data_IF_743604536069
#
_entry.id   IF_743604536069
#
_cell.length_a   1.000
_cell.length_b   1.000
_cell.length_c   1.000
_cell.angle_alpha   90.00
_cell.angle_beta   90.00
_cell.angle_gamma   90.00
#
_symmetry.space_group_name_H-M   'P 1'
#
loop_
_entity.id
_entity.type
_entity.pdbx_description
1 polymer ?
#
# COMPACT_ATOMS: atom_id res chain seq x y z
N UNK A 1 15.64 -12.06 13.11
CA UNK A 1 15.09 -10.27 12.40
C UNK A 1 13.22 -11.68 12.38
N UNK A 2 12.60 -10.80 13.35
CA UNK A 2 11.18 -10.90 12.54
C UNK A 2 10.97 -10.61 11.81
N UNK A 3 9.99 -10.95 10.65
CA UNK A 3 9.43 -10.70 9.66
C UNK A 3 8.18 -9.29 9.99
N UNK A 4 8.49 -8.39 9.50
CA UNK A 4 6.98 -6.99 9.55
C UNK A 4 5.69 -7.75 9.14
N UNK A 5 4.69 -7.84 10.03
CA UNK A 5 3.22 -7.82 9.40
C UNK A 5 2.63 -7.74 8.26
N UNK A 6 2.34 -8.13 7.52
CA UNK A 6 2.19 -8.09 5.98
C UNK A 6 0.91 -8.61 5.66
N UNK A 7 -0.23 -8.08 4.56
CA UNK A 7 -1.04 -8.26 4.30
C UNK A 7 -0.88 -8.56 2.34
N UNK A 8 -1.37 -9.20 1.83
CA UNK A 8 -1.23 -9.28 0.44
C UNK A 8 -2.24 -8.68 -0.71
N UNK A 9 -1.92 -8.09 -1.25
CA UNK A 9 -2.82 -7.26 -2.29
C UNK A 9 -3.29 -7.58 -3.66
N UNK A 10 -4.40 -8.24 -3.85
CA UNK A 10 -4.60 -8.82 -5.03
C UNK A 10 -5.61 -7.69 -5.79
N UNK A 11 -4.89 -7.87 -6.96
CA UNK A 11 -5.63 -6.67 -8.23
C UNK A 11 -4.48 -6.98 -9.28
N UNK A 12 -5.88 -7.00 -10.27
CA UNK A 12 -5.19 -6.94 -11.97
C UNK A 12 -5.90 -5.07 -12.38
N UNK A 13 -4.55 -4.58 -12.75
CA UNK A 13 -4.29 -3.77 -12.86
C UNK A 13 -5.54 -3.44 -14.68
N UNK A 14 -5.92 -4.68 -14.99
CA UNK A 14 -6.28 -4.85 -16.21
C UNK A 14 -7.73 -4.54 -16.02
N UNK A 15 -8.40 -4.55 -14.80
CA UNK A 15 -9.65 -4.61 -14.70
C UNK A 15 -10.25 -3.33 -13.85
N UNK A 16 -9.24 -2.01 -14.05
CA UNK A 16 -9.19 -0.89 -14.05
C UNK A 16 -10.23 -0.16 -15.29
N UNK A 17 -11.17 0.45 -14.96
CA UNK A 17 -12.15 0.70 -15.98
C UNK A 17 -11.61 1.50 -16.73
N UNK A 18 -11.01 1.21 -17.55
CA UNK A 18 -10.09 2.33 -19.21
C UNK A 18 -10.95 2.88 -19.60
N UNK A 19 -10.53 4.43 -19.98
CA UNK A 19 -11.30 4.83 -20.86
C UNK A 19 -11.28 3.56 -22.35
N UNK A 20 -12.76 3.65 -23.09
CA UNK A 20 -12.43 2.66 -23.97
C UNK A 20 -12.43 4.38 -25.05
N UNK A 21 -10.94 3.59 -25.78
CA UNK A 21 -11.08 4.44 -27.16
C UNK A 21 -10.54 3.45 -28.03
N UNK A 22 -11.68 3.64 -28.95
CA UNK A 22 -11.89 2.91 -30.38
C UNK A 22 -12.00 1.34 -30.23
N UNK A 23 -12.48 0.61 -28.73
CA UNK A 23 -12.96 -0.31 -28.73
C UNK A 23 -12.19 -1.54 -28.53
N UNK A 24 -10.79 -1.68 -29.04
CA UNK A 24 -9.19 -2.37 -28.30
C UNK A 24 -8.92 -1.56 -27.27
N UNK A 25 -8.74 -2.47 -25.42
CA UNK A 25 -7.80 -1.98 -24.87
C UNK A 25 -6.35 -2.30 -24.89
N UNK A 26 -5.91 -2.00 -25.44
CA UNK A 26 -4.04 -1.84 -26.04
C UNK A 26 -3.83 -2.68 -24.21
N UNK A 27 -3.55 -3.81 -24.17
CA UNK A 27 -2.37 -4.35 -22.97
C UNK A 27 -1.19 -3.87 -22.70
N UNK A 28 -0.36 -3.29 -24.18
CA UNK A 28 0.50 -2.68 -24.57
C UNK A 28 1.17 -1.26 -23.64
N UNK A 29 -0.26 -0.34 -23.34
CA UNK A 29 -0.07 1.10 -22.50
C UNK A 29 -0.32 0.09 -21.11
N UNK A 30 -0.71 -0.90 -20.67
CA UNK A 30 -0.93 -0.92 -19.15
C UNK A 30 0.46 -1.47 -18.73
N UNK A 31 1.09 -2.09 -19.70
CA UNK A 31 2.33 -3.00 -19.09
C UNK A 31 3.43 -2.16 -18.76
N UNK A 32 3.05 -0.80 -19.02
CA UNK A 32 4.25 0.57 -18.74
C UNK A 32 3.54 1.33 -17.98
N UNK A 33 2.43 1.12 -16.71
CA UNK A 33 1.73 1.69 -15.82
C UNK A 33 2.64 1.21 -14.74
N UNK A 34 3.01 3.00 -13.54
CA UNK A 34 3.97 3.02 -12.07
C UNK A 34 2.58 2.70 -11.52
N UNK A 35 2.95 1.56 -10.31
CA UNK A 35 1.46 1.70 -9.68
C UNK A 35 2.64 1.83 -8.33
N UNK A 36 1.99 3.13 -7.67
CA UNK A 36 2.86 3.31 -6.25
C UNK A 36 1.67 3.24 -5.05
N UNK A 37 1.71 2.85 -4.15
CA UNK A 37 1.35 2.19 -2.53
C UNK A 37 1.90 3.49 -1.65
N UNK A 38 0.99 4.47 -1.14
CA UNK A 38 1.63 5.64 0.06
C UNK A 38 0.88 4.98 1.45
N UNK A 39 2.01 4.78 2.41
CA UNK A 39 1.25 4.97 3.68
C UNK A 39 1.07 6.38 4.30
N UNK A 40 0.45 6.14 5.58
CA UNK A 40 0.00 7.21 6.27
C UNK A 40 1.16 7.59 7.14
N UNK A 41 2.13 7.02 7.36
CA UNK A 41 3.30 6.40 8.59
C UNK A 41 4.50 7.13 8.07
N UNK A 42 5.18 8.30 9.14
CA UNK A 42 6.06 8.82 8.92
C UNK A 42 7.14 8.18 8.28
N UNK A 43 7.73 9.05 7.19
CA UNK A 43 9.04 8.53 6.75
C UNK A 43 10.11 8.28 7.77
N UNK A 44 10.06 9.23 8.64
CA UNK A 44 11.68 9.64 9.73
C UNK A 44 10.96 8.83 11.39
N UNK A 45 10.00 7.59 11.29
CA UNK A 45 9.44 7.46 12.86
C UNK A 45 10.00 5.87 12.73
N UNK A 46 10.29 5.00 13.91
CA UNK A 46 10.49 3.77 14.23
C UNK A 46 9.33 3.33 14.81
N UNK A 47 8.83 2.06 13.89
CA UNK A 47 7.65 1.14 14.73
C UNK A 47 8.25 0.67 15.70
N UNK A 48 7.59 -0.50 16.51
CA UNK A 48 8.51 -1.67 17.27
C UNK A 48 7.54 -3.02 17.19
N UNK A 49 8.34 -4.17 16.81
CA UNK A 49 7.45 -5.59 16.83
C UNK A 49 8.42 -6.32 17.20
N UNK A 50 7.84 -7.24 17.79
CA UNK A 50 8.78 -8.76 18.66
C UNK A 50 10.06 -8.18 19.52
N UNK A 51 10.05 -6.73 19.97
CA UNK A 51 10.90 -6.05 20.35
C UNK A 51 12.13 -5.57 19.64
N UNK A 52 11.93 -6.09 18.27
CA UNK A 52 13.07 -5.16 17.31
C UNK A 52 12.30 -3.76 17.01
N UNK A 53 13.16 -2.52 16.57
CA UNK A 53 13.11 -1.19 16.02
C UNK A 53 13.03 -1.70 14.08
N UNK A 54 11.91 -1.47 12.97
CA UNK A 54 11.87 -1.26 12.39
C UNK A 54 11.37 0.23 11.88
N UNK A 55 11.98 0.44 10.85
CA UNK A 55 11.66 1.60 9.50
C UNK A 55 10.12 1.18 8.70
N UNK A 56 9.42 1.75 9.00
CA UNK A 56 7.92 1.31 7.84
C UNK A 56 8.55 1.75 6.81
N UNK A 57 7.28 1.13 5.60
CA UNK A 57 7.40 1.18 4.44
C UNK A 57 6.98 2.53 4.16
N UNK A 58 7.17 3.63 4.16
CA UNK A 58 6.29 4.86 3.75
C UNK A 58 5.24 4.86 2.26
N UNK A 59 6.33 4.39 1.19
CA UNK A 59 6.14 3.80 -0.19
C UNK A 59 6.60 2.69 -0.60
N UNK A 60 5.57 1.96 -1.15
CA UNK A 60 6.05 0.54 -1.94
C UNK A 60 5.99 0.87 -3.50
N UNK A 61 6.88 0.61 -4.49
CA UNK A 61 7.09 0.45 -5.45
C UNK A 61 6.15 -0.76 -6.09
N UNK A 62 5.05 -0.87 -6.51
CA UNK A 62 4.91 -2.24 -7.46
C UNK A 62 5.05 -2.39 -9.31
N UNK A 63 5.44 -3.98 -9.82
CA UNK A 63 5.85 -3.84 -10.76
C UNK A 63 4.69 -4.87 -11.15
N UNK A 64 3.92 -4.77 -12.69
CA UNK A 64 2.80 -5.01 -13.22
C UNK A 64 3.26 -6.44 -14.16
N UNK A 65 2.76 -7.27 -13.59
CA UNK A 65 3.45 -8.56 -14.30
C UNK A 65 2.54 -8.97 -15.70
N UNK A 66 2.79 -9.59 -16.31
CA UNK A 66 2.20 -10.02 -17.80
C UNK A 66 0.90 -10.24 -18.23
N UNK A 67 0.22 -10.92 -17.10
CA UNK A 67 -0.98 -10.80 -16.57
C UNK A 67 -1.86 -9.51 -15.95
N UNK A 68 -1.14 -8.61 -15.70
CA UNK A 68 -1.87 -7.76 -15.32
C UNK A 68 -1.77 -7.78 -13.30
N UNK A 69 -1.47 -8.92 -12.94
CA UNK A 69 -0.97 -8.91 -11.69
C UNK A 69 -0.23 -7.82 -11.16
N UNK A 70 -0.10 -7.20 -9.71
CA UNK A 70 0.82 -6.39 -9.23
C UNK A 70 2.18 -7.78 -8.31
N UNK A 71 2.77 -7.38 -8.51
CA UNK A 71 4.28 -7.82 -7.95
C UNK A 71 5.29 -7.06 -7.55
N UNK A 72 6.02 -7.69 -6.52
CA UNK A 72 7.19 -6.47 -6.08
C UNK A 72 8.38 -6.73 -7.13
N UNK A 73 9.38 -5.98 -6.44
CA UNK A 73 10.95 -6.37 -7.38
C UNK A 73 11.18 -7.08 -7.89
N UNK A 74 10.78 -8.59 -6.82
CA UNK A 74 10.82 -9.93 -7.18
C UNK A 74 10.15 -11.18 -8.00
N UNK A 75 9.23 -10.39 -7.92
CA UNK A 75 8.39 -10.91 -9.06
C UNK A 75 7.19 -12.04 -8.37
N UNK A 76 7.45 -11.30 -6.63
CA UNK A 76 6.44 -11.97 -5.83
C UNK A 76 5.02 -11.75 -5.08
N UNK A 77 4.05 -12.14 -5.03
CA UNK A 77 2.69 -11.17 -4.53
C UNK A 77 3.26 -10.11 -3.90
N UNK A 78 2.55 -8.53 -4.20
CA UNK A 78 2.53 -7.33 -3.48
C UNK A 78 2.12 -7.73 -2.17
N UNK A 79 3.26 -7.82 -0.92
CA UNK A 79 3.00 -7.41 0.07
C UNK A 79 3.21 -5.61 1.19
N UNK A 80 2.27 -5.61 1.53
CA UNK A 80 2.32 -4.04 2.27
C UNK A 80 2.03 -4.46 4.13
N UNK A 81 2.21 -3.41 4.89
CA UNK A 81 2.34 -3.58 6.38
C UNK A 81 1.09 -3.90 6.40
N UNK A 82 0.67 -4.51 7.41
CA UNK A 82 -0.40 -4.86 8.09
C UNK A 82 -0.90 -4.16 8.84
N UNK A 83 -2.60 -3.53 9.56
CA UNK A 83 -2.41 -3.45 10.93
C UNK A 83 -1.92 -4.15 12.07
N UNK A 84 -1.54 -4.97 12.04
CA UNK A 84 -1.24 -5.86 13.44
C UNK A 84 -1.48 -5.19 15.04
N UNK A 85 -1.89 -5.65 15.94
CA UNK A 85 -1.91 -5.54 17.32
C UNK A 85 -0.44 -5.45 18.09
N UNK A 86 0.21 -6.72 17.49
CA UNK A 86 1.75 -6.21 18.01
C UNK A 86 2.65 -5.53 17.49
N UNK A 87 1.81 -4.41 16.87
CA UNK A 87 2.87 -3.10 16.63
C UNK A 87 2.81 -2.16 17.48
N UNK A 88 3.46 -1.24 17.51
CA UNK A 88 3.67 0.05 18.02
C UNK A 88 2.51 0.97 17.85
N UNK A 89 2.32 0.65 16.39
CA UNK A 89 1.22 1.83 15.66
C UNK A 89 0.22 1.19 15.71
N UNK A 90 -0.92 2.16 15.42
CA UNK A 90 -2.59 1.32 15.36
C UNK A 90 -2.94 2.29 14.09
N UNK A 91 -3.95 1.70 12.99
CA UNK A 91 -4.51 2.53 11.97
C UNK A 91 -3.93 3.18 10.65
N UNK A 92 -3.15 2.34 10.45
CA UNK A 92 -2.17 2.14 9.27
C UNK A 92 -3.29 2.13 7.96
N UNK A 93 -2.87 3.25 7.27
CA UNK A 93 -3.75 3.05 6.06
C UNK A 93 -2.55 3.68 4.93
N UNK A 94 -3.16 2.89 3.65
CA UNK A 94 -2.88 2.77 2.11
C UNK A 94 -3.40 3.66 1.20
N UNK A 95 -2.57 3.93 0.18
CA UNK A 95 -3.08 4.70 -0.72
C UNK A 95 -2.71 4.11 -1.85
N UNK A 96 -3.28 3.88 -3.38
CA UNK A 96 -2.48 3.48 -4.24
C UNK A 96 -2.64 4.12 -5.25
N UNK A 97 -1.58 4.70 -5.78
CA UNK A 97 -1.41 5.53 -7.46
C UNK A 97 -0.69 4.72 -8.43
N UNK A 98 -2.00 5.15 -9.34
CA UNK A 98 -1.82 4.25 -10.57
C UNK A 98 -1.54 5.36 -11.58
N UNK A 99 -0.11 5.69 -12.17
CA UNK A 99 0.08 6.49 -13.40
C UNK A 99 0.16 5.78 -14.73
N UNK A 100 -0.86 6.02 -15.52
CA UNK A 100 -1.63 5.18 -16.57
C UNK A 100 -0.55 6.37 -17.86
N UNK A 101 0.12 5.23 -18.91
CA UNK A 101 0.65 5.59 -19.97
C UNK A 101 0.03 6.33 -21.49
N UNK A 102 -1.18 6.93 -20.91
CA UNK A 102 -2.18 7.15 -22.34
C UNK A 102 -1.23 8.34 -22.82
N UNK A 103 -2.11 8.05 -24.44
CA UNK A 103 -1.30 9.25 -25.43
C UNK A 103 -2.22 10.40 -25.37
N UNK A 104 -1.47 11.18 -24.30
CA UNK A 104 -2.08 12.47 -23.42
C UNK A 104 -1.20 12.71 -22.70
N UNK A 105 -1.92 14.02 -21.56
CA UNK A 105 -1.56 14.19 -20.10
C UNK A 105 -1.38 12.44 -19.39
N UNK A 106 -0.71 12.98 -18.40
CA UNK A 106 -0.32 11.63 -17.37
C UNK A 106 -1.88 11.72 -17.06
N UNK A 107 -2.84 10.49 -16.82
CA UNK A 107 -3.87 10.19 -16.24
C UNK A 107 -3.16 9.36 -14.76
N UNK A 108 -3.60 10.39 -13.18
CA UNK A 108 -3.33 9.53 -12.25
C UNK A 108 -4.74 9.18 -11.64
N UNK A 109 -4.95 7.72 -11.12
CA UNK A 109 -5.85 7.21 -10.71
C UNK A 109 -5.26 7.03 -9.31
N UNK A 110 -5.93 7.43 -8.20
CA UNK A 110 -5.96 7.43 -7.21
C UNK A 110 -7.13 6.48 -6.68
N UNK A 111 -6.40 5.37 -5.97
CA UNK A 111 -7.63 4.92 -4.88
C UNK A 111 -7.09 4.56 -3.39
N UNK A 112 -7.80 4.92 -2.94
CA UNK A 112 -7.89 5.15 -1.31
C UNK A 112 -7.78 6.72 -0.70
N UNK A 113 -7.75 6.82 0.27
CA UNK A 113 -6.95 5.98 1.37
C UNK A 113 -7.60 4.58 1.49
N UNK A 114 -7.41 3.46 2.22
CA UNK A 114 -8.17 2.53 2.88
C UNK A 114 -7.39 1.80 4.19
N UNK A 115 -8.03 1.09 4.84
CA UNK A 115 -7.73 0.25 6.10
C UNK A 115 -6.90 -0.51 6.14
N UNK A 116 -5.26 -1.10 6.34
CA UNK A 116 -5.04 -1.76 6.16
C UNK A 116 -5.33 -3.08 7.07
N UNK A 117 -5.36 -4.21 6.46
CA UNK A 117 -6.14 -5.15 7.42
C UNK A 117 -5.56 -5.81 7.93
N UNK A 118 -5.25 -7.09 8.72
CA UNK A 118 -4.45 -7.46 9.97
C UNK A 118 -3.76 -8.78 8.73
N UNK A 119 -2.55 -9.20 9.86
CA UNK A 119 -1.23 -9.99 9.29
C UNK A 119 -1.83 -11.31 8.58
N UNK A 120 -1.53 -11.50 7.49
CA UNK A 120 -1.81 -12.48 6.22
C UNK A 120 -2.89 -12.50 5.51
N UNK A 121 -3.59 -11.29 6.13
CA UNK A 121 -4.77 -10.81 5.19
C UNK A 121 -4.44 -10.88 3.14
N UNK A 122 -5.73 -11.49 2.73
CA UNK A 122 -5.52 -10.70 1.31
C UNK A 122 -6.40 -9.73 1.11
N UNK A 123 -5.92 -8.74 0.06
CA UNK A 123 -7.16 -7.45 0.19
C UNK A 123 -7.19 -7.17 -1.23
N UNK A 124 -8.49 -7.36 -1.84
CA UNK A 124 -8.79 -7.32 -3.25
C UNK A 124 -9.19 -5.90 -3.61
N UNK A 125 -8.19 -5.05 -4.40
CA UNK A 125 -8.30 -3.92 -4.45
C UNK A 125 -9.73 -3.09 -5.30
N UNK A 126 -10.16 -3.77 -5.92
CA UNK A 126 -11.44 -4.21 -6.58
C UNK A 126 -12.24 -3.74 -5.98
N UNK A 127 -12.22 -4.19 -4.74
CA UNK A 127 -13.29 -3.79 -3.50
C UNK A 127 -12.96 -3.24 -2.21
N UNK A 128 -12.10 -2.30 -2.56
CA UNK A 128 -12.20 -1.23 -1.68
C UNK A 128 -12.31 -0.48 -1.37
N UNK A 129 -13.42 -0.30 0.00
CA UNK A 129 -14.15 0.75 0.24
C UNK A 129 -13.14 2.35 0.82
N UNK A 130 -13.17 3.23 -0.28
CA UNK A 130 -12.35 4.05 0.44
C UNK A 130 -13.16 5.09 2.01
N UNK A 131 -11.79 5.37 2.65
CA UNK A 131 -12.02 5.61 4.35
C UNK A 131 -11.49 7.32 4.05
N UNK A 132 -11.48 7.98 5.33
CA UNK A 132 -11.44 9.57 5.61
C UNK A 132 -9.74 9.59 5.77
N UNK A 133 -9.35 9.80 5.19
CA UNK A 133 -7.97 10.35 5.50
C UNK A 133 -7.26 10.26 6.89
N UNK A 134 -6.36 9.65 7.36
CA UNK A 134 -6.42 9.62 8.58
C UNK A 134 -4.83 10.81 8.56
N UNK A 135 -4.65 11.95 9.62
CA UNK A 135 -3.32 12.42 9.49
C UNK A 135 -2.15 11.29 9.79
N UNK A 136 -1.03 11.70 9.45
CA UNK A 136 0.45 11.05 9.78
C UNK A 136 0.32 10.58 10.73
N UNK A 137 0.46 9.33 11.07
CA UNK A 137 0.86 8.67 12.33
C UNK A 137 2.32 9.05 12.95
N UNK A 138 2.36 9.70 14.12
CA UNK A 138 3.37 10.16 14.45
C UNK A 138 4.07 9.50 15.60
N UNK A 139 4.87 9.03 15.89
CA UNK A 139 5.54 8.55 17.06
C UNK A 139 5.39 9.71 18.47
N UNK A 140 3.96 9.45 19.00
CA UNK A 140 3.45 9.46 20.37
C UNK A 140 4.07 8.20 21.29
N UNK A 141 5.80 8.64 21.60
CA UNK A 141 6.48 7.83 22.64
C UNK A 141 5.86 8.61 24.22
N UNK A 142 4.64 7.39 24.14
CA UNK A 142 4.38 7.82 26.09
C UNK A 142 5.19 7.76 26.88
N UNK A 143 5.98 8.67 27.61
CA UNK A 143 6.82 8.20 28.52
C UNK A 143 5.99 8.48 29.68
N UNK A 144 5.76 7.33 30.46
CA UNK A 144 5.07 7.18 31.62
C UNK A 144 5.81 7.82 32.62
N UNK A 145 6.15 8.92 32.53
CA UNK A 145 6.05 9.92 33.97
C UNK A 145 5.65 9.72 34.97
N UNK A 146 5.86 8.03 35.48
CA UNK A 146 5.22 7.52 36.75
C UNK A 146 6.70 7.50 37.67
N UNK A 147 6.42 8.02 38.57
CA UNK A 147 7.75 7.97 39.67
C UNK A 147 7.65 6.69 40.39
N UNK A 148 8.62 5.98 40.14
CA UNK A 148 8.60 4.42 41.19
C UNK A 148 8.15 4.70 42.22
N UNK A 149 6.96 3.85 42.70
CA UNK A 149 6.43 3.72 43.98
C UNK A 149 7.64 3.25 45.15
#
# INVERSE_FOLDING_TARGET
>A
MTDLPSFTVDWNVFDIPGTVIAGELTRQALSKARVVFTSNLVQTSLLRFGGDSHRPPHTVYATIDGDGSLVDKDGSPLKLLANDPGLSVTGIQWAASVLLPVPGPLQELLIGPFDAPVDGATLQLSTVIQTVSLPPLEDNEYIIDGTPL
#
